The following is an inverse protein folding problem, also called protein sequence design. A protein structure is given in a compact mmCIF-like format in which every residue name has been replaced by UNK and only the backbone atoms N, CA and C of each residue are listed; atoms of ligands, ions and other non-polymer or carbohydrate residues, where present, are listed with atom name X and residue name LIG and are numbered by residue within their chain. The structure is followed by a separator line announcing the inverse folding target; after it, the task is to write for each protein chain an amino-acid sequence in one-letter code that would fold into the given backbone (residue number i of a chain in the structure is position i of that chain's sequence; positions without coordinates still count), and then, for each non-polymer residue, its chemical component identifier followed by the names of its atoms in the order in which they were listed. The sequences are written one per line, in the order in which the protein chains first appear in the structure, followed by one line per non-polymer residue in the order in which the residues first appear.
data_IF_668625574465
#
_entry.id   IF_668625574465
#
_cell.length_a   1.000
_cell.length_b   1.000
_cell.length_c   1.000
_cell.angle_alpha   90.00
_cell.angle_beta   90.00
_cell.angle_gamma   90.00
#
_symmetry.space_group_name_H-M   'P 1'
#
loop_
_entity.id
_entity.type
_entity.pdbx_description
1 polymer ?
#
# COMPACT_ATOMS: atom_id res chain seq x y z
N UNK A 1 -6.02 28.61 -19.78
CA UNK A 1 -4.63 29.49 -19.11
C UNK A 1 -3.55 29.79 -20.14
N UNK A 2 -2.89 30.77 -20.61
CA UNK A 2 -1.84 30.66 -21.13
C UNK A 2 -0.99 30.60 -20.38
N UNK A 3 0.69 29.98 -20.66
CA UNK A 3 1.31 29.69 -19.68
C UNK A 3 2.17 30.74 -19.90
N UNK A 4 3.04 30.79 -19.09
CA UNK A 4 3.67 32.01 -18.46
C UNK A 4 5.19 31.59 -19.43
N UNK A 5 6.10 32.60 -19.20
CA UNK A 5 7.58 32.67 -20.27
C UNK A 5 8.43 32.10 -20.04
N UNK A 6 7.87 30.67 -19.02
CA UNK A 6 8.88 29.77 -18.84
C UNK A 6 8.06 28.46 -18.56
N UNK A 7 7.10 28.71 -19.85
CA UNK A 7 6.06 27.53 -20.39
C UNK A 7 5.50 26.63 -18.83
N UNK A 8 5.35 27.14 -17.80
CA UNK A 8 4.25 26.92 -16.87
C UNK A 8 3.38 27.31 -16.52
N UNK A 9 2.23 26.30 -16.51
CA UNK A 9 0.54 26.64 -16.08
C UNK A 9 0.14 27.15 -14.94
N UNK A 10 -0.38 28.65 -14.74
CA UNK A 10 -0.72 28.65 -13.50
C UNK A 10 -1.71 27.87 -12.82
N UNK A 11 -1.43 27.06 -11.58
CA UNK A 11 -2.22 26.80 -10.49
C UNK A 11 -3.36 27.18 -10.38
N UNK A 12 -4.62 26.70 -11.02
CA UNK A 12 -5.77 26.96 -10.85
C UNK A 12 -6.43 26.96 -9.40
N UNK A 13 -6.57 28.14 -8.81
CA UNK A 13 -7.12 28.16 -7.33
C UNK A 13 -8.34 28.26 -7.79
N UNK A 14 -9.11 27.16 -7.25
CA UNK A 14 -10.47 26.64 -7.52
C UNK A 14 -11.44 27.89 -7.18
N UNK A 15 -12.17 28.32 -7.89
CA UNK A 15 -13.14 29.19 -7.71
C UNK A 15 -14.38 28.59 -7.20
N UNK A 16 -14.73 27.76 -6.78
CA UNK A 16 -15.33 26.51 -6.56
C UNK A 16 -14.63 25.37 -5.23
N UNK A 17 -15.29 25.45 -4.01
CA UNK A 17 -14.53 24.48 -3.10
C UNK A 17 -14.71 23.48 -3.72
N UNK A 18 -13.02 23.20 -3.85
CA UNK A 18 -12.93 21.20 -4.38
C UNK A 18 -14.41 20.32 -3.66
N UNK A 19 -14.99 19.60 -4.50
CA UNK A 19 -15.89 18.35 -3.72
C UNK A 19 -15.02 17.38 -2.51
N UNK A 20 -13.52 17.30 -2.46
CA UNK A 20 -13.19 16.41 -1.67
C UNK A 20 -11.79 17.38 -1.15
N UNK A 21 -11.82 17.76 -0.46
CA UNK A 21 -10.61 18.35 0.55
C UNK A 21 -9.73 17.05 1.51
N UNK A 22 -8.73 16.80 0.91
CA UNK A 22 -7.95 15.83 2.44
C UNK A 22 -8.20 16.22 3.64
N UNK A 23 -8.15 17.64 4.12
CA UNK A 23 -8.45 18.08 5.67
C UNK A 23 -9.53 17.46 6.08
N UNK A 24 -11.17 17.58 5.03
CA UNK A 24 -12.20 16.78 5.48
C UNK A 24 -12.22 15.66 6.37
N UNK A 25 -11.43 14.74 5.67
CA UNK A 25 -10.92 13.48 6.13
C UNK A 25 -10.05 13.53 7.74
N UNK A 26 -9.50 15.11 8.07
CA UNK A 26 -8.41 15.18 9.21
C UNK A 26 -9.32 15.54 10.89
N UNK A 27 -9.51 14.45 11.55
CA UNK A 27 -10.51 15.48 12.28
C UNK A 27 -9.65 15.79 13.23
N UNK A 28 -10.31 16.89 14.52
CA UNK A 28 -9.64 17.74 15.40
C UNK A 28 -8.55 16.63 16.27
N UNK A 29 -9.30 15.52 16.15
CA UNK A 29 -8.36 14.22 16.96
C UNK A 29 -6.86 14.28 16.75
N UNK A 30 -7.00 14.02 15.17
CA UNK A 30 -5.97 13.60 14.25
C UNK A 30 -4.91 14.67 14.35
N UNK A 31 -5.34 16.17 14.76
CA UNK A 31 -4.20 17.12 15.04
C UNK A 31 -3.85 17.02 16.52
N UNK A 32 -4.91 17.06 17.60
CA UNK A 32 -4.67 17.02 18.70
C UNK A 32 -3.63 15.45 19.04
N UNK A 33 -2.33 16.06 18.93
CA UNK A 33 -1.53 14.96 20.08
C UNK A 33 -1.04 15.10 21.33
N UNK A 34 -2.28 16.41 21.97
CA UNK A 34 -1.81 16.77 23.75
C UNK A 34 -2.81 16.26 24.46
N UNK A 35 -2.33 14.45 25.13
CA UNK A 35 -3.19 14.28 26.13
C UNK A 35 -3.02 15.18 27.39
N UNK A 36 -2.45 16.07 27.75
CA UNK A 36 -2.12 16.98 29.03
C UNK A 36 -2.81 18.16 28.66
N UNK A 37 -3.98 18.56 28.02
CA UNK A 37 -4.79 19.74 28.68
C UNK A 37 -6.21 19.47 28.82
N UNK A 38 -6.61 18.75 30.00
CA UNK A 38 -7.52 19.44 30.26
C UNK A 38 -7.33 18.77 32.01
N UNK A 39 -8.00 19.72 32.97
CA UNK A 39 -7.19 19.91 34.59
C UNK A 39 -8.12 18.68 35.13
N UNK A 40 -7.89 18.17 36.24
CA UNK A 40 -8.31 17.32 37.53
C UNK A 40 -10.03 17.70 37.63
N UNK A 41 -10.53 16.20 37.91
CA UNK A 41 -11.59 15.89 39.24
C UNK A 41 -10.91 14.29 39.81
N UNK A 42 -10.90 14.41 40.55
CA UNK A 42 -10.80 13.52 41.29
C UNK A 42 -11.72 12.90 41.92
N UNK A 43 -12.57 11.79 41.32
CA UNK A 43 -13.48 11.14 42.07
C UNK A 43 -13.53 9.45 42.00
N UNK A 44 -12.95 8.72 42.88
CA UNK A 44 -12.79 7.12 43.03
C UNK A 44 -13.46 6.12 41.70
N UNK A 45 -12.65 5.81 40.55
CA UNK A 45 -12.81 5.35 39.61
C UNK A 45 -12.80 4.11 40.46
N UNK A 46 -13.90 3.04 40.43
CA UNK A 46 -13.94 1.48 40.07
C UNK A 46 -13.05 0.98 39.34
N UNK A 47 -12.49 0.16 39.42
CA UNK A 47 -11.05 -0.20 37.97
C UNK A 47 -11.81 -0.43 36.95
N UNK A 48 -11.65 0.55 35.56
CA UNK A 48 -12.14 0.67 34.53
C UNK A 48 -11.99 -1.01 33.96
N UNK A 49 -12.30 -1.81 33.24
CA UNK A 49 -11.86 -2.96 32.54
C UNK A 49 -10.96 -2.26 31.84
N UNK A 50 -10.02 -2.47 31.11
CA UNK A 50 -9.16 -2.49 30.61
C UNK A 50 -10.08 -2.15 29.00
N UNK A 51 -11.30 -2.60 28.67
CA UNK A 51 -11.64 -2.56 27.28
C UNK A 51 -12.84 -1.59 27.75
N UNK A 52 -13.23 -0.96 28.39
CA UNK A 52 -14.30 0.30 28.78
C UNK A 52 -14.49 1.45 27.67
N UNK A 53 -13.87 1.15 26.59
CA UNK A 53 -13.85 2.18 25.37
C UNK A 53 -14.55 1.76 24.34
N UNK A 54 -14.52 0.08 24.51
CA UNK A 54 -15.45 -0.32 23.43
C UNK A 54 -16.42 -1.69 23.92
N UNK A 55 -17.00 -2.27 23.18
CA UNK A 55 -18.75 -2.94 23.83
C UNK A 55 -18.51 -3.98 24.13
N UNK A 56 -17.49 -5.19 24.18
CA UNK A 56 -16.62 -5.55 24.80
C UNK A 56 -14.98 -6.42 24.69
N UNK A 57 -14.54 -6.77 25.30
CA UNK A 57 -12.86 -7.49 25.39
C UNK A 57 -12.33 -8.06 23.98
N UNK A 58 -13.41 -8.16 23.28
CA UNK A 58 -12.80 -8.96 21.86
C UNK A 58 -12.92 -8.02 21.03
N UNK A 59 -13.87 -6.85 21.13
CA UNK A 59 -13.27 -5.75 20.30
C UNK A 59 -12.75 -4.61 20.74
N UNK A 60 -11.86 -4.70 22.05
CA UNK A 60 -11.13 -4.12 22.69
C UNK A 60 -9.70 -4.42 21.72
N UNK A 61 -9.68 -6.12 21.80
CA UNK A 61 -8.44 -6.45 21.40
C UNK A 61 -8.16 -6.73 20.28
N UNK A 62 -9.17 -6.56 19.42
CA UNK A 62 -8.71 -6.77 17.71
C UNK A 62 -8.83 -5.44 17.59
N UNK A 63 -9.43 -4.07 18.07
CA UNK A 63 -9.46 -2.80 17.25
C UNK A 63 -7.72 -1.97 18.20
N UNK A 64 -7.14 -2.78 19.40
CA UNK A 64 -6.03 -2.42 20.17
C UNK A 64 -5.13 -3.01 19.10
N UNK A 65 -5.00 -4.67 18.53
CA UNK A 65 -4.29 -4.81 17.96
C UNK A 65 -4.51 -4.06 16.12
N UNK A 66 -5.53 -3.40 15.64
CA UNK A 66 -5.60 -2.92 14.50
C UNK A 66 -4.86 -1.40 14.96
N UNK A 67 -4.88 -1.11 15.67
CA UNK A 67 -4.34 0.53 16.27
C UNK A 67 -2.75 0.32 16.67
N UNK A 68 -2.33 -0.98 16.71
CA UNK A 68 -1.14 -1.24 16.75
C UNK A 68 -0.22 -1.84 15.74
N UNK A 69 0.85 -0.68 15.44
CA UNK A 69 2.29 -1.41 14.29
C UNK A 69 1.87 -1.38 12.72
N UNK A 70 1.36 -0.33 12.04
CA UNK A 70 1.23 -0.14 10.58
C UNK A 70 0.70 0.93 10.24
N UNK A 71 1.31 1.54 9.39
CA UNK A 71 0.38 3.12 9.01
C UNK A 71 -0.52 2.78 7.71
N UNK A 72 -0.70 1.02 6.81
CA UNK A 72 -1.73 0.99 5.90
C UNK A 72 -2.12 0.15 6.55
N UNK A 73 -3.66 0.40 7.09
CA UNK A 73 -4.66 -0.32 8.10
C UNK A 73 -5.82 0.48 7.35
N UNK A 74 -6.64 -0.48 6.47
CA UNK A 74 -8.12 0.40 6.01
C UNK A 74 -9.25 -0.33 7.32
N UNK A 75 -9.89 0.48 7.19
CA UNK A 75 -11.10 -0.03 7.97
C UNK A 75 -11.93 -0.86 7.20
N UNK A 76 -12.22 -1.35 5.73
CA UNK A 76 -12.29 -2.73 4.70
C UNK A 76 -11.93 -3.44 4.98
N UNK A 77 -10.24 -3.51 5.34
CA UNK A 77 -9.20 -4.84 5.84
C UNK A 77 -9.58 -5.37 7.08
N UNK A 78 -10.32 -4.74 8.11
CA UNK A 78 -10.91 -5.31 9.16
C UNK A 78 -12.16 -5.69 9.24
N UNK A 79 -13.20 -5.56 8.53
CA UNK A 79 -14.39 -5.88 8.05
C UNK A 79 -14.70 -7.31 7.60
N UNK A 80 -13.23 -7.02 6.38
CA UNK A 80 -12.74 -8.76 5.90
C UNK A 80 -12.69 -9.73 6.58
N UNK A 81 -11.56 -9.06 7.66
CA UNK A 81 -11.16 -10.33 7.96
C UNK A 81 -12.02 -11.13 9.14
N UNK A 82 -13.03 -10.17 9.75
CA UNK A 82 -14.31 -10.73 10.04
C UNK A 82 -15.09 -11.54 9.30
N UNK A 83 -15.82 -10.82 8.51
CA UNK A 83 -16.67 -11.55 7.18
C UNK A 83 -16.10 -12.60 6.91
N UNK A 84 -14.98 -12.41 6.16
CA UNK A 84 -14.70 -13.65 5.22
C UNK A 84 -13.39 -14.70 5.95
N UNK A 85 -12.92 -14.32 7.27
CA UNK A 85 -12.08 -15.26 8.07
C UNK A 85 -12.66 -15.83 9.22
N UNK A 86 -13.14 -14.85 10.22
CA UNK A 86 -13.48 -15.35 11.17
C UNK A 86 -14.71 -16.19 11.50
N UNK A 87 -15.47 -15.50 10.12
CA UNK A 87 -17.33 -16.10 10.28
C UNK A 87 -17.25 -16.71 9.53
N UNK A 88 -16.33 -17.62 8.58
CA UNK A 88 -16.62 -18.23 7.47
C UNK A 88 -17.16 -19.87 7.85
N UNK A 89 -17.45 -20.35 7.36
CA UNK A 89 -18.44 -21.46 7.92
C UNK A 89 -17.17 -22.49 8.41
N UNK A 90 -16.14 -22.76 7.53
CA UNK A 90 -15.13 -23.64 7.69
C UNK A 90 -13.46 -23.08 8.73
N UNK A 91 -14.22 -22.07 9.68
CA UNK A 91 -13.13 -21.53 10.19
C UNK A 91 -13.31 -22.46 11.93
N UNK A 92 -11.82 -22.21 11.72
CA UNK A 92 -11.99 -23.64 13.20
C UNK A 92 -10.49 -22.78 13.77
N UNK A 93 -10.68 -22.17 15.07
CA UNK A 93 -9.71 -21.40 15.80
C UNK A 93 -8.77 -22.82 16.19
N UNK A 94 -8.94 -24.31 16.11
CA UNK A 94 -7.67 -24.86 16.46
C UNK A 94 -6.71 -25.20 15.38
N UNK A 95 -6.99 -24.29 14.59
CA UNK A 95 -5.93 -24.45 13.17
C UNK A 95 -5.31 -23.34 12.99
N UNK A 96 -5.41 -22.51 13.90
CA UNK A 96 -4.72 -21.29 14.10
C UNK A 96 -3.27 -21.48 15.34
N UNK A 97 -3.61 -22.36 15.93
CA UNK A 97 -2.84 -23.06 17.14
C UNK A 97 -1.27 -23.31 16.48
N UNK A 98 -0.05 -22.55 16.94
CA UNK A 98 1.11 -22.42 16.13
C UNK A 98 1.08 -21.87 14.76
N UNK A 99 -0.11 -20.74 14.55
CA UNK A 99 0.03 -20.51 13.14
C UNK A 99 1.52 -19.37 12.85
N UNK A 100 2.17 -19.46 12.34
CA UNK A 100 3.23 -18.54 11.60
C UNK A 100 3.09 -17.98 10.54
N UNK A 101 3.04 -16.65 10.19
CA UNK A 101 3.03 -15.89 8.94
C UNK A 101 4.47 -16.47 7.48
N UNK A 102 5.59 -16.38 8.62
CA UNK A 102 6.37 -16.74 7.91
C UNK A 102 6.71 -18.20 7.20
N UNK A 103 6.09 -19.27 8.08
CA UNK A 103 5.96 -20.75 7.70
C UNK A 103 5.16 -20.36 6.67
N UNK A 104 4.14 -20.30 6.44
CA UNK A 104 3.14 -20.54 5.92
C UNK A 104 3.57 -19.70 4.11
N UNK A 105 4.08 -18.45 4.64
CA UNK A 105 4.75 -17.55 3.21
C UNK A 105 5.79 -18.81 2.39
N UNK A 106 6.25 -19.28 3.41
CA UNK A 106 6.94 -20.50 3.01
C UNK A 106 6.61 -21.25 2.18
N UNK A 107 5.82 -22.01 2.68
CA UNK A 107 4.54 -23.50 2.01
C UNK A 107 4.38 -22.67 0.82
N UNK A 108 3.62 -21.51 0.68
CA UNK A 108 3.21 -20.99 -0.66
C UNK A 108 4.31 -20.41 -1.48
N UNK A 109 5.38 -20.30 -1.31
CA UNK A 109 7.12 -20.23 -2.00
C UNK A 109 7.52 -21.57 -2.57
N UNK A 110 7.10 -22.47 -1.75
CA UNK A 110 7.65 -24.15 -1.37
C UNK A 110 6.85 -24.48 -2.93
N UNK A 111 5.53 -24.41 -2.51
CA UNK A 111 4.31 -24.87 -3.87
C UNK A 111 4.39 -24.25 -5.03
N UNK A 112 4.20 -22.70 -4.86
CA UNK A 112 4.98 -22.36 -6.15
C UNK A 112 6.14 -22.54 -7.01
N UNK A 113 6.83 -22.77 -5.99
CA UNK A 113 8.34 -23.34 -7.09
C UNK A 113 8.17 -25.22 -7.30
N UNK A 114 7.10 -26.01 -6.98
CA UNK A 114 7.12 -27.43 -7.22
C UNK A 114 5.79 -27.24 -8.15
N UNK A 115 5.11 -26.58 -8.57
CA UNK A 115 3.97 -26.58 -9.21
C UNK A 115 4.56 -25.76 -10.27
N UNK A 116 5.05 -25.79 -11.76
CA UNK A 116 4.97 -25.42 -12.66
C UNK A 116 4.14 -24.49 -13.04
N UNK A 117 3.02 -24.22 -12.47
CA UNK A 117 1.80 -23.32 -12.50
C UNK A 117 1.89 -21.81 -12.43
N UNK A 118 2.96 -21.24 -11.91
CA UNK A 118 3.12 -19.73 -12.46
C UNK A 118 2.99 -19.95 -13.71
N UNK A 119 1.83 -19.34 -14.29
CA UNK A 119 1.57 -19.04 -15.63
C UNK A 119 2.43 -19.25 -16.57
N UNK A 120 3.05 -20.22 -17.54
CA UNK A 120 4.19 -19.92 -18.02
C UNK A 120 3.68 -18.71 -18.95
N UNK A 121 2.38 -18.80 -19.23
CA UNK A 121 1.60 -17.54 -19.94
C UNK A 121 2.06 -15.95 -19.03
N UNK A 122 2.85 -15.43 -19.88
CA UNK A 122 3.13 -14.10 -18.71
C UNK A 122 1.58 -13.23 -18.39
N UNK A 123 1.62 -13.06 -16.96
CA UNK A 123 0.83 -11.76 -16.20
C UNK A 123 0.54 -11.69 -17.15
N UNK A 124 -0.95 -10.92 -17.53
CA UNK A 124 -1.61 -9.57 -18.01
C UNK A 124 -0.59 -8.63 -18.21
N UNK A 125 -0.44 -7.94 -19.15
CA UNK A 125 -0.05 -7.20 -19.50
C UNK A 125 2.11 -7.08 -19.73
N UNK A 126 2.58 -8.44 -19.08
CA UNK A 126 4.37 -8.73 -18.83
C UNK A 126 4.15 -9.48 -20.38
N UNK A 127 5.59 -9.00 -20.43
CA UNK A 127 5.99 -10.09 -22.03
C UNK A 127 7.41 -10.53 -21.73
N UNK A 128 8.36 -11.93 -22.82
CA UNK A 128 9.17 -12.03 -22.55
C UNK A 128 10.24 -11.15 -23.77
N UNK A 129 10.91 -11.43 -22.94
CA UNK A 129 12.35 -10.44 -24.50
C UNK A 129 13.94 -10.51 -23.83
N UNK A 130 14.91 -10.33 -24.84
CA UNK A 130 15.83 -10.88 -24.31
C UNK A 130 16.92 -9.05 -24.82
N UNK A 131 17.59 -8.98 -23.58
CA UNK A 131 18.50 -7.77 -23.33
C UNK A 131 20.19 -8.14 -23.02
N UNK A 132 20.77 -7.28 -24.49
CA UNK A 132 22.07 -7.57 -24.85
C UNK A 132 22.63 -6.34 -23.66
N UNK A 133 23.50 -6.56 -23.01
CA UNK A 133 24.30 -5.94 -21.81
C UNK A 133 25.64 -5.46 -22.21
N UNK A 134 26.28 -4.49 -21.95
CA UNK A 134 27.68 -4.52 -22.54
C UNK A 134 28.27 -4.88 -20.92
N UNK A 135 29.55 -5.62 -20.80
CA UNK A 135 29.90 -5.90 -19.45
C UNK A 135 31.59 -5.36 -19.49
N UNK A 136 32.19 -4.54 -18.31
CA UNK A 136 33.25 -3.92 -18.27
C UNK A 136 34.00 -5.31 -18.09
N UNK A 137 35.08 -5.42 -19.20
CA UNK A 137 36.41 -5.86 -18.31
C UNK A 137 36.80 -5.88 -17.18
N UNK A 138 37.00 -6.72 -16.37
CA UNK A 138 37.69 -6.16 -14.34
C UNK A 138 38.65 -5.96 -14.68
N UNK A 139 39.70 -6.45 -15.95
CA UNK A 139 41.41 -5.78 -15.99
C UNK A 139 41.76 -4.63 -17.14
N UNK A 140 40.47 -4.79 -17.92
CA UNK A 140 40.80 -3.19 -18.73
C UNK A 140 39.75 -2.53 -18.76
N UNK A 141 40.23 -1.25 -18.80
CA UNK A 141 38.94 -0.24 -19.00
C UNK A 141 38.88 0.22 -19.91
N UNK A 142 38.38 -0.52 -21.16
CA UNK A 142 38.05 0.07 -22.39
C UNK A 142 36.61 0.74 -22.67
N UNK A 143 36.57 1.71 -23.19
CA UNK A 143 35.52 2.28 -23.35
C UNK A 143 33.98 1.68 -23.69
N UNK A 144 32.91 1.76 -23.22
CA UNK A 144 31.55 0.95 -23.40
C UNK A 144 31.32 0.79 -24.53
N UNK A 145 31.46 1.75 -25.63
CA UNK A 145 31.38 1.15 -27.08
C UNK A 145 32.37 -0.27 -27.29
N UNK A 146 32.86 -0.94 -27.13
CA UNK A 146 34.10 -1.73 -27.21
C UNK A 146 33.83 -2.77 -26.34
N UNK A 147 33.23 -2.70 -25.12
CA UNK A 147 32.94 -3.47 -24.22
C UNK A 147 31.97 -5.02 -24.48
N UNK A 148 32.40 -6.30 -24.22
CA UNK A 148 31.76 -7.23 -24.98
C UNK A 148 30.19 -7.40 -24.32
N UNK A 149 29.67 -8.04 -25.55
CA UNK A 149 27.94 -8.13 -25.30
C UNK A 149 27.41 -9.26 -24.55
N UNK A 150 27.16 -9.43 -23.25
CA UNK A 150 26.49 -10.92 -22.94
C UNK A 150 24.71 -10.12 -23.28
N UNK A 151 24.25 -11.67 -23.49
CA UNK A 151 22.53 -11.50 -24.02
C UNK A 151 22.27 -12.54 -22.40
N UNK A 152 21.09 -11.76 -22.25
CA UNK A 152 20.36 -12.38 -21.34
C UNK A 152 19.17 -12.76 -21.78
N UNK A 153 18.78 -13.92 -22.19
CA UNK A 153 17.51 -14.48 -22.54
C UNK A 153 16.67 -14.58 -21.59
N UNK A 154 15.14 -14.55 -22.10
CA UNK A 154 13.75 -15.38 -21.24
C UNK A 154 13.76 -13.68 -19.90
N UNK A 155 14.01 -13.27 -20.08
CA UNK A 155 13.64 -11.62 -19.63
C UNK A 155 11.78 -11.69 -19.56
N UNK A 156 11.45 -11.43 -18.32
CA UNK A 156 9.97 -11.21 -18.51
C UNK A 156 10.15 -9.26 -17.80
N UNK A 157 9.40 -8.68 -18.53
CA UNK A 157 9.56 -7.18 -18.62
C UNK A 157 8.16 -6.90 -18.79
N UNK A 158 7.74 -5.48 -17.98
CA UNK A 158 5.91 -5.04 -18.56
C UNK A 158 6.92 -3.44 -19.03
N UNK A 159 6.12 -3.34 -20.49
CA UNK A 159 6.40 -1.98 -21.08
C UNK A 159 5.74 -0.85 -19.71
N UNK A 160 6.74 0.36 -19.85
CA UNK A 160 6.13 1.41 -19.15
C UNK A 160 4.97 2.06 -19.77
N UNK A 161 4.59 1.90 -20.94
CA UNK A 161 3.55 2.75 -21.35
C UNK A 161 2.57 1.74 -21.14
N UNK A 162 2.32 0.38 -21.01
CA UNK A 162 1.30 -0.39 -20.47
C UNK A 162 0.91 -0.41 -19.21
N UNK A 163 2.01 0.10 -17.92
CA UNK A 163 1.61 0.15 -16.94
C UNK A 163 1.37 1.48 -16.89
N UNK A 164 1.74 2.74 -17.31
CA UNK A 164 0.59 3.90 -17.47
C UNK A 164 -0.81 3.67 -17.97
N UNK A 165 -0.87 2.98 -19.14
CA UNK A 165 -2.31 3.07 -19.80
C UNK A 165 -2.93 2.02 -18.96
N UNK A 166 -2.65 0.96 -18.00
CA UNK A 166 -3.59 0.23 -17.65
C UNK A 166 -3.39 1.10 -16.06
N UNK A 167 -2.45 2.13 -15.28
CA UNK A 167 -2.91 3.19 -14.01
C UNK A 167 -3.56 3.87 -14.53
N UNK A 168 -4.23 4.95 -15.07
CA UNK A 168 -4.94 5.30 -16.34
C UNK A 168 -5.95 5.07 -16.20
N UNK A 169 -6.43 3.75 -16.80
CA UNK A 169 -7.85 3.07 -17.24
C UNK A 169 -8.26 2.13 -15.65
N UNK A 170 -7.48 1.66 -14.92
CA UNK A 170 -7.62 1.49 -13.45
C UNK A 170 -8.97 2.79 -12.72
N UNK A 171 -9.84 1.91 -12.06
CA UNK A 171 -10.96 2.82 -11.29
C UNK A 171 -10.03 3.95 -10.30
N UNK A 172 -9.29 3.49 -9.35
CA UNK A 172 -8.30 4.04 -8.76
C UNK A 172 -7.58 5.01 -9.37
N UNK A 173 -7.74 5.24 -10.36
CA UNK A 173 -6.93 6.42 -11.01
C UNK A 173 -8.02 7.64 -11.02
N UNK A 174 -9.23 7.48 -10.34
CA UNK A 174 -10.54 8.53 -9.89
C UNK A 174 -9.91 9.05 -8.92
N UNK A 175 -9.50 8.44 -7.70
CA UNK A 175 -8.89 9.13 -6.50
C UNK A 175 -7.39 10.20 -6.98
N UNK A 176 -6.84 9.82 -7.64
CA UNK A 176 -5.06 10.38 -8.21
C UNK A 176 -5.47 12.04 -8.47
N UNK A 177 -4.87 12.90 -7.43
CA UNK A 177 -4.92 14.28 -8.02
C UNK A 177 -3.45 14.68 -9.24
N UNK A 178 -4.04 14.59 -10.70
CA UNK A 178 -3.65 14.51 -11.20
C UNK A 178 -2.95 16.32 -11.60
N UNK A 179 -3.44 17.13 -11.14
CA UNK A 179 -3.02 18.41 -10.71
C UNK A 179 -2.76 19.33 -10.08
N UNK A 180 -1.72 19.74 -9.98
CA UNK A 180 -1.04 20.33 -8.51
C UNK A 180 -2.04 21.60 -7.93
N UNK A 181 -2.44 21.10 -6.75
CA UNK A 181 -2.99 22.11 -6.27
C UNK A 181 -2.63 23.11 -5.22
N UNK A 182 -2.70 23.67 -4.88
CA UNK A 182 -2.52 25.04 -3.28
C UNK A 182 -3.44 25.18 -2.94
N UNK A 183 -3.11 24.52 -1.44
CA UNK A 183 -4.24 25.03 -0.47
C UNK A 183 -3.62 26.57 0.17
N UNK A 184 -4.72 28.05 -0.17
CA UNK A 184 -4.46 29.06 0.84
C UNK A 184 -5.55 28.69 2.17
N UNK A 185 -4.48 29.05 3.16
CA UNK A 185 -4.96 29.52 4.51
C UNK A 185 -5.80 30.34 4.70
#
# INVERSE_FOLDING_TARGET
TQPNAHGFYKVNIFQNQPTHHPEDSISQDDLCRSSDLTENTETGKVPTPPWFQFLNGTVARFMSWFHLGSTVKLNGNLDLIVHDVMLHEEFKQVHLHGFSAARENKHLDDAAAAEQSIPSEPLAGWKTGSLKLKLPVPKNCTAEADAPEFEVLEIMYCPLLNVLVEAFQSPAFLQYHITPFASQW
#
